data_IF_974669598729
#
_entry.id   IF_974669598729
#
_cell.length_a   1.000
_cell.length_b   1.000
_cell.length_c   1.000
_cell.angle_alpha   90.00
_cell.angle_beta   90.00
_cell.angle_gamma   90.00
#
_symmetry.space_group_name_H-M   'P 1'
#
loop_
_entity.id
_entity.type
_entity.pdbx_description
1 polymer ?
#
# COMPACT_ATOMS: atom_id res chain seq x y z
N UNK A 1 -5.55 -15.32 7.11
CA UNK A 1 -5.55 -15.87 6.05
C UNK A 1 -4.60 -14.50 5.63
N UNK A 2 -3.24 -15.27 4.54
CA UNK A 2 -2.34 -13.97 4.28
C UNK A 2 -3.33 -13.24 3.10
N UNK A 3 -3.38 -12.46 3.13
CA UNK A 3 -3.29 -11.32 1.77
C UNK A 3 -2.12 -10.81 1.01
N UNK A 4 -2.05 -10.38 -0.20
CA UNK A 4 -1.36 -9.53 -0.79
C UNK A 4 -2.53 -8.49 -1.64
N UNK A 5 -1.24 -7.36 -1.49
CA UNK A 5 -2.09 -6.30 -1.92
C UNK A 5 -1.14 -5.42 -3.20
N UNK A 6 -1.36 -4.69 -3.84
CA UNK A 6 -0.80 -4.20 -5.26
C UNK A 6 -1.38 -3.13 -5.74
N UNK A 7 -1.24 -1.83 -4.87
CA UNK A 7 -1.58 -0.27 -5.31
C UNK A 7 -0.74 0.73 -5.74
N UNK A 8 -1.59 1.47 -6.43
CA UNK A 8 -1.21 2.95 -6.98
C UNK A 8 -1.50 4.22 -6.51
N UNK A 9 -1.08 5.32 -6.02
CA UNK A 9 -1.81 6.62 -5.90
C UNK A 9 -1.22 7.45 -6.84
N UNK A 10 -2.19 8.36 -8.01
CA UNK A 10 -1.94 9.53 -8.28
C UNK A 10 -2.63 10.82 -8.17
N UNK A 11 -1.72 11.73 -8.65
CA UNK A 11 -0.85 12.16 -10.16
C UNK A 11 0.33 11.63 -9.76
N UNK A 12 1.29 11.09 -10.47
CA UNK A 12 2.66 10.60 -10.51
C UNK A 12 3.09 11.29 -11.69
N UNK A 13 4.03 12.21 -11.74
CA UNK A 13 4.57 13.12 -12.60
C UNK A 13 5.73 12.47 -12.95
N UNK A 14 6.39 11.30 -12.39
CA UNK A 14 7.61 10.28 -13.17
C UNK A 14 8.90 10.53 -12.63
N UNK A 15 10.29 11.23 -13.00
CA UNK A 15 11.36 11.23 -12.14
C UNK A 15 11.20 12.17 -10.86
N UNK A 16 12.02 11.39 -9.49
CA UNK A 16 11.91 12.04 -8.35
C UNK A 16 11.72 11.65 -7.14
N UNK A 17 11.64 12.44 -6.28
CA UNK A 17 10.78 12.37 -4.75
C UNK A 17 9.28 11.58 -5.34
N UNK A 18 9.54 10.50 -4.27
CA UNK A 18 7.89 10.11 -4.42
C UNK A 18 7.03 11.26 -3.87
N UNK A 19 5.86 11.40 -4.34
CA UNK A 19 4.42 12.19 -4.53
C UNK A 19 4.55 11.83 -2.82
N UNK A 20 3.73 13.24 -2.40
CA UNK A 20 3.61 13.17 -0.68
C UNK A 20 2.48 11.81 -0.13
N UNK A 21 1.44 11.94 -1.41
CA UNK A 21 0.40 10.66 -1.08
C UNK A 21 1.15 9.48 -1.04
N UNK A 22 1.96 9.09 -1.56
CA UNK A 22 3.15 7.66 -1.91
C UNK A 22 3.27 7.41 -0.22
N UNK A 23 4.46 8.89 -0.11
CA UNK A 23 5.30 8.60 0.91
C UNK A 23 4.21 8.12 1.69
N UNK A 24 2.91 8.85 2.32
CA UNK A 24 1.76 8.88 3.59
C UNK A 24 1.43 7.25 3.13
N UNK A 25 1.02 6.99 2.04
CA UNK A 25 0.52 5.03 2.13
C UNK A 25 1.39 4.40 2.19
N UNK A 26 3.06 4.35 2.13
CA UNK A 26 4.02 3.69 2.71
C UNK A 26 4.22 3.81 4.24
N UNK A 27 3.96 5.16 4.51
CA UNK A 27 3.98 5.19 6.51
C UNK A 27 2.80 4.91 6.99
N UNK A 28 1.79 4.82 6.52
CA UNK A 28 0.44 4.12 7.07
C UNK A 28 0.36 2.49 7.36
N UNK A 29 1.40 1.96 6.11
CA UNK A 29 1.80 0.68 6.43
C UNK A 29 2.78 0.29 7.23
N UNK A 30 3.73 0.78 7.20
CA UNK A 30 4.90 0.91 8.71
C UNK A 30 4.34 0.74 9.81
N UNK A 31 3.16 1.99 10.02
CA UNK A 31 2.70 2.17 11.19
C UNK A 31 2.10 1.10 11.64
N UNK A 32 1.48 0.60 11.03
CA UNK A 32 0.79 -0.88 11.47
C UNK A 32 1.33 -2.15 11.53
N UNK A 33 3.15 -2.14 11.00
CA UNK A 33 4.09 -3.26 11.25
C UNK A 33 4.30 -3.66 10.30
N UNK A 34 3.74 -3.58 9.03
CA UNK A 34 3.74 -4.07 7.14
C UNK A 34 5.29 -3.34 7.15
N UNK A 35 6.16 -4.02 6.08
CA UNK A 35 7.11 -3.81 5.60
C UNK A 35 7.23 -3.46 3.88
N UNK A 36 6.16 -2.56 3.29
CA UNK A 36 5.68 -2.78 1.73
C UNK A 36 6.60 -2.89 0.96
N UNK A 37 6.73 -3.12 -0.29
CA UNK A 37 7.70 -2.48 -1.25
C UNK A 37 7.18 -1.85 -1.88
N UNK A 38 8.13 -0.75 -2.29
CA UNK A 38 7.75 0.57 -2.25
C UNK A 38 8.59 1.02 -3.20
N UNK A 39 7.96 1.21 -4.57
CA UNK A 39 8.72 1.34 -5.75
C UNK A 39 7.78 2.30 -6.94
N UNK A 40 8.41 2.61 -8.00
CA UNK A 40 7.87 3.19 -8.99
C UNK A 40 6.63 2.78 -9.88
N UNK A 41 6.71 1.41 -9.78
CA UNK A 41 5.20 0.93 -10.63
C UNK A 41 4.09 0.29 -9.47
N UNK A 42 4.37 1.26 -7.93
CA UNK A 42 3.52 1.46 -6.81
C UNK A 42 3.86 0.84 -5.75
N UNK A 43 2.75 0.05 -4.85
CA UNK A 43 3.28 -0.32 -3.72
C UNK A 43 2.56 -2.00 -3.55
N UNK A 44 3.47 -2.55 -3.27
CA UNK A 44 3.00 -4.23 -2.86
C UNK A 44 3.69 -4.61 -1.38
N UNK A 45 2.48 -5.15 -0.68
CA UNK A 45 2.73 -5.77 0.47
C UNK A 45 1.99 -7.17 0.62
N UNK A 46 2.40 -8.23 1.48
CA UNK A 46 1.68 -9.19 1.64
C UNK A 46 1.47 -9.60 3.28
N UNK A 47 0.68 -9.32 3.87
CA UNK A 47 0.68 -9.75 5.06
C UNK A 47 -0.85 -10.34 5.74
N UNK A 48 -0.90 -10.62 6.66
CA UNK A 48 -1.92 -11.34 7.72
C UNK A 48 -3.66 -10.39 7.05
N UNK A 49 -4.51 -11.09 6.79
CA UNK A 49 -5.91 -10.11 6.35
C UNK A 49 -6.37 -9.46 7.91
N UNK A 50 -6.37 -9.81 9.36
CA UNK A 50 -6.38 -8.71 10.15
C UNK A 50 -5.76 -7.53 10.45
N UNK A 51 -4.40 -7.94 10.09
CA UNK A 51 -3.32 -6.71 10.03
C UNK A 51 -3.54 -5.87 9.05
N UNK A 52 -3.47 -6.51 7.56
CA UNK A 52 -3.67 -5.54 6.46
C UNK A 52 -4.81 -4.96 5.96
N UNK A 53 -6.19 -5.85 6.30
CA UNK A 53 -7.27 -4.68 5.88
C UNK A 53 -7.23 -3.52 6.28
N UNK A 54 -7.13 -3.07 7.58
CA UNK A 54 -7.16 -2.08 8.70
C UNK A 54 -5.95 -0.96 8.17
N UNK A 55 -4.70 -1.66 7.79
CA UNK A 55 -3.81 -0.94 7.09
C UNK A 55 -4.30 -0.49 5.98
N UNK A 56 -4.99 -0.58 5.15
CA UNK A 56 -5.34 -0.63 3.70
C UNK A 56 -6.49 0.98 4.08
N UNK A 57 -7.34 0.61 4.74
CA UNK A 57 -8.36 1.40 5.19
C UNK A 57 -7.55 2.77 5.47
N UNK A 58 -6.44 2.70 6.26
CA UNK A 58 -6.02 4.03 6.51
C UNK A 58 -5.37 4.66 5.89
N UNK A 59 -4.56 3.56 4.75
CA UNK A 59 -3.74 4.37 3.65
C UNK A 59 -4.87 4.98 2.22
N UNK A 60 -6.05 4.14 2.11
CA UNK A 60 -7.42 5.05 1.19
C UNK A 60 -7.14 6.40 1.81
N UNK A 61 -7.83 6.60 3.17
CA UNK A 61 -8.20 7.84 3.91
C UNK A 61 -7.08 8.87 4.07
N UNK A 62 -5.98 8.39 3.97
CA UNK A 62 -4.54 9.18 4.18
C UNK A 62 -4.37 9.98 3.06
N UNK A 63 -4.08 9.08 1.83
CA UNK A 63 -3.47 9.32 0.65
C UNK A 63 -4.15 10.26 0.02
N UNK A 64 -5.95 10.30 0.44
CA UNK A 64 -6.88 11.34 -0.53
C UNK A 64 -6.41 12.55 0.46
N UNK A 65 -6.13 12.78 1.68
CA UNK A 65 -6.03 13.65 2.77
C UNK A 65 -4.68 14.51 1.86
N UNK A 66 -3.56 13.57 1.91
CA UNK A 66 -2.58 14.23 1.14
C UNK A 66 -1.98 14.49 -0.06
N UNK A 67 -3.47 14.87 -1.06
CA UNK A 67 -3.63 15.22 -2.37
C UNK A 67 -3.72 13.99 -3.66
N UNK A 68 -4.09 12.86 -3.33
CA UNK A 68 -4.38 12.05 -3.89
C UNK A 68 -5.73 11.89 -4.53
N UNK A 69 -5.67 11.99 -5.97
CA UNK A 69 -7.11 11.83 -6.86
C UNK A 69 -7.68 10.82 -7.37
N UNK A 70 -6.89 10.19 -7.77
CA UNK A 70 -6.93 8.85 -7.21
C UNK A 70 -5.99 7.64 -7.30
N UNK A 71 -6.58 6.20 -6.72
CA UNK A 71 -6.21 5.28 -6.16
C UNK A 71 -6.72 4.00 -6.99
N UNK A 72 -5.42 3.10 -7.34
CA UNK A 72 -5.75 1.93 -7.85
C UNK A 72 -5.66 0.73 -6.76
N UNK A 73 -6.20 0.02 -6.99
CA UNK A 73 -5.63 -1.41 -5.87
C UNK A 73 -6.35 -2.55 -6.40
N UNK A 74 -5.57 -3.50 -5.89
CA UNK A 74 -6.11 -4.99 -6.06
C UNK A 74 -5.60 -5.50 -4.89
N UNK A 75 -6.63 -6.68 -4.08
CA UNK A 75 -6.40 -7.36 -3.06
C UNK A 75 -6.51 -8.51 -3.85
N UNK A 76 -5.60 -9.80 -3.04
CA UNK A 76 -5.85 -11.40 -3.84
C UNK A 76 -5.47 -12.07 -2.33
N UNK A 77 -5.82 -13.23 -2.54
CA UNK A 77 -5.32 -14.09 -1.24
C UNK A 77 -4.04 -14.65 -1.93
N UNK A 78 -3.11 -14.52 -0.57
CA UNK A 78 -1.52 -15.19 -0.79
C UNK A 78 -1.70 -16.28 -0.50
N UNK A 79 -1.36 -17.36 -1.31
CA UNK A 79 -1.38 -18.55 -1.76
C UNK A 79 -0.27 -19.30 -1.47
N UNK A 80 0.85 -18.40 -0.80
CA UNK A 80 2.29 -18.73 -1.00
C UNK A 80 2.19 -19.64 -0.02
N UNK A 81 2.80 -20.81 0.53
CA UNK A 81 2.92 -21.38 1.37
C UNK A 81 4.36 -20.82 2.73
N UNK A 82 3.63 -21.22 3.90
CA UNK A 82 4.51 -20.70 4.71
C UNK A 82 5.41 -21.54 4.68
N UNK A 83 7.03 -21.38 4.33
CA UNK A 83 7.99 -22.25 5.09
C UNK A 83 7.73 -22.17 6.45
N UNK A 84 7.33 -23.53 7.21
CA UNK A 84 7.29 -23.57 8.74
C UNK A 84 8.03 -23.60 9.57
#
# INVERSE_FOLDING_TARGET
MRLRAEFTTEPFEGEGDPPAHAAVARDALRESGLEPEFGPLGTAISGDRAVLLPALSAVLERTLDAGADRITLQVSIDDTPRDG
#
